data_IF_985172364518
#
_entry.id   IF_985172364518
#
_cell.length_a   1.000
_cell.length_b   1.000
_cell.length_c   1.000
_cell.angle_alpha   90.00
_cell.angle_beta   90.00
_cell.angle_gamma   90.00
#
_symmetry.space_group_name_H-M   'P 1'
#
loop_
_entity.id
_entity.type
_entity.pdbx_description
1 polymer ?
#
# COMPACT_ATOMS: atom_id res chain seq x y z
N UNK A 1 -46.72 -33.75 -9.53
CA UNK A 1 -46.80 -32.19 -8.36
C UNK A 1 -46.02 -32.60 -7.25
N UNK A 2 -45.41 -31.33 -6.94
CA UNK A 2 -44.16 -31.50 -6.37
C UNK A 2 -44.70 -31.18 -4.50
N UNK A 3 -45.41 -31.66 -4.70
CA UNK A 3 -46.20 -31.41 -3.04
C UNK A 3 -45.77 -30.19 -2.17
N UNK A 4 -45.49 -29.31 -3.10
CA UNK A 4 -45.32 -27.61 -1.77
C UNK A 4 -46.45 -26.68 -1.59
N UNK A 5 -46.53 -26.96 -0.73
CA UNK A 5 -47.41 -25.73 0.03
C UNK A 5 -47.37 -24.42 -1.25
N UNK A 6 -48.59 -23.88 -1.11
CA UNK A 6 -48.57 -22.30 -2.18
C UNK A 6 -48.20 -21.38 -1.39
N UNK A 7 -48.54 -21.21 -0.03
CA UNK A 7 -47.52 -20.42 0.79
C UNK A 7 -46.37 -20.51 0.54
N UNK A 8 -45.94 -21.92 1.23
CA UNK A 8 -44.48 -22.05 0.88
C UNK A 8 -43.79 -21.06 -0.31
N UNK A 9 -44.05 -21.50 -1.48
CA UNK A 9 -43.76 -21.31 -2.82
C UNK A 9 -44.12 -19.76 -2.99
N UNK A 10 -44.98 -18.43 -2.58
CA UNK A 10 -45.12 -17.32 -2.81
C UNK A 10 -43.83 -16.87 -1.62
N UNK A 11 -44.20 -17.52 -0.44
CA UNK A 11 -42.64 -17.15 0.85
C UNK A 11 -41.41 -16.88 -0.13
N UNK A 12 -41.27 -18.18 -0.71
CA UNK A 12 -39.97 -18.02 -1.16
C UNK A 12 -39.29 -17.02 -2.35
N UNK A 13 -40.49 -17.05 -3.19
CA UNK A 13 -40.33 -15.32 -4.61
C UNK A 13 -39.99 -14.48 -3.43
N UNK A 14 -41.24 -13.91 -2.61
CA UNK A 14 -40.59 -12.96 -1.79
C UNK A 14 -39.38 -12.85 -0.77
N UNK A 15 -39.11 -13.71 -0.46
CA UNK A 15 -37.29 -14.16 0.17
C UNK A 15 -36.58 -13.89 -1.15
N UNK A 16 -36.67 -14.26 -2.27
CA UNK A 16 -36.05 -14.27 -3.15
C UNK A 16 -35.96 -12.69 -3.69
N UNK A 17 -36.73 -12.08 -4.10
CA UNK A 17 -37.21 -10.74 -4.06
C UNK A 17 -36.34 -9.70 -3.89
N UNK A 18 -36.37 -9.97 -2.51
CA UNK A 18 -36.17 -9.25 -1.35
C UNK A 18 -34.24 -9.53 -0.77
N UNK A 19 -34.15 -10.49 -1.49
CA UNK A 19 -32.16 -10.41 -1.42
C UNK A 19 -31.51 -9.91 -2.85
N UNK A 20 -32.39 -9.96 -3.80
CA UNK A 20 -32.19 -9.28 -5.08
C UNK A 20 -31.75 -8.21 -4.80
N UNK A 21 -33.08 -7.55 -4.58
CA UNK A 21 -32.72 -5.82 -4.08
C UNK A 21 -31.62 -5.54 -2.96
N UNK A 22 -31.59 -6.49 -1.83
CA UNK A 22 -30.84 -6.30 -1.42
C UNK A 22 -28.82 -6.29 -1.81
N UNK A 23 -28.92 -7.37 -2.37
CA UNK A 23 -27.85 -7.30 -3.65
C UNK A 23 -27.39 -6.42 -4.48
N UNK A 24 -28.56 -5.83 -5.07
CA UNK A 24 -28.13 -4.75 -5.94
C UNK A 24 -27.39 -3.52 -5.13
N UNK A 25 -28.47 -3.19 -4.00
CA UNK A 25 -28.15 -2.14 -3.14
C UNK A 25 -26.63 -2.69 -2.78
N UNK A 26 -26.30 -3.33 -2.43
CA UNK A 26 -24.68 -3.61 -2.44
C UNK A 26 -23.65 -3.43 -3.04
N UNK A 27 -24.25 -4.10 -4.44
CA UNK A 27 -23.21 -3.82 -5.64
C UNK A 27 -23.09 -2.45 -5.80
N UNK A 28 -24.18 -1.66 -5.88
CA UNK A 28 -24.18 -0.02 -5.68
C UNK A 28 -22.91 0.46 -5.11
N UNK A 29 -22.78 0.16 -3.76
CA UNK A 29 -22.04 0.92 -2.73
C UNK A 29 -20.94 0.74 -2.58
N UNK A 30 -20.68 -0.65 -3.49
CA UNK A 30 -19.19 -1.47 -3.87
C UNK A 30 -18.76 -0.55 -5.08
N UNK A 31 -19.78 -0.83 -5.80
CA UNK A 31 -18.94 0.26 -7.01
C UNK A 31 -18.90 1.63 -7.08
N UNK A 32 -20.02 2.39 -5.67
CA UNK A 32 -19.38 3.76 -5.62
C UNK A 32 -17.84 3.96 -5.05
N UNK A 33 -17.71 2.96 -3.66
CA UNK A 33 -16.24 2.88 -3.60
C UNK A 33 -15.14 2.66 -4.71
N UNK A 34 -15.02 1.74 -5.60
CA UNK A 34 -14.58 1.06 -6.48
C UNK A 34 -14.43 2.42 -7.66
N UNK A 35 -15.09 3.51 -7.96
CA UNK A 35 -14.68 4.17 -8.65
C UNK A 35 -13.25 5.17 -8.44
N UNK A 36 -13.41 5.25 -7.25
CA UNK A 36 -11.79 5.77 -6.10
C UNK A 36 -10.91 4.64 -6.07
N UNK A 37 -11.11 3.58 -6.10
CA UNK A 37 -10.14 2.38 -5.63
C UNK A 37 -10.72 1.19 -6.48
N UNK A 38 -9.97 1.28 -7.62
CA UNK A 38 -10.84 0.12 -8.46
C UNK A 38 -10.78 -1.30 -8.34
N UNK A 39 -9.83 -1.62 -7.64
CA UNK A 39 -9.39 -3.10 -7.30
C UNK A 39 -9.04 -3.34 -5.51
N UNK A 40 -9.84 -2.59 -4.72
CA UNK A 40 -10.08 -2.74 -3.09
C UNK A 40 -10.66 -4.20 -2.89
N UNK A 41 -9.87 -5.22 -1.89
CA UNK A 41 -10.25 -6.09 -1.76
C UNK A 41 -11.53 -6.30 -0.81
N UNK A 42 -12.19 -7.38 -0.94
CA UNK A 42 -13.41 -7.41 -0.25
C UNK A 42 -13.38 -6.91 1.10
N UNK A 43 -12.29 -7.71 1.99
CA UNK A 43 -11.77 -7.50 3.46
C UNK A 43 -12.28 -5.83 3.99
N UNK A 44 -11.63 -5.16 3.20
CA UNK A 44 -11.25 -4.05 3.05
C UNK A 44 -12.99 -3.26 2.55
N UNK A 45 -13.57 -3.77 1.52
CA UNK A 45 -15.18 -3.07 1.43
C UNK A 45 -15.45 -3.27 2.37
N UNK A 46 -15.63 -4.64 3.09
CA UNK A 46 -16.81 -5.10 3.99
C UNK A 46 -16.45 -3.93 4.82
N UNK A 47 -15.26 -3.58 5.75
CA UNK A 47 -14.81 -2.68 6.82
C UNK A 47 -15.51 -1.89 6.44
N UNK A 48 -15.43 -1.09 5.07
CA UNK A 48 -15.83 0.86 4.98
C UNK A 48 -17.57 0.65 4.59
N UNK A 49 -18.04 -0.49 4.48
CA UNK A 49 -19.28 -0.81 4.20
C UNK A 49 -19.87 -1.51 5.45
N UNK A 50 -19.35 -1.30 6.82
CA UNK A 50 -19.84 -1.88 7.98
C UNK A 50 -21.02 -0.91 8.65
N UNK A 51 -21.35 0.23 8.26
CA UNK A 51 -22.35 0.76 8.27
C UNK A 51 -23.79 0.18 7.82
N UNK A 52 -23.59 0.81 6.29
CA UNK A 52 -24.71 0.31 5.57
C UNK A 52 -25.11 -1.33 5.11
N UNK A 53 -24.20 -2.07 5.39
CA UNK A 53 -24.52 -3.72 5.63
C UNK A 53 -25.19 -3.90 6.77
N UNK A 54 -24.78 -3.09 7.89
CA UNK A 54 -25.45 -3.42 9.06
C UNK A 54 -27.27 -3.22 8.87
N UNK A 55 -27.28 -2.03 8.30
CA UNK A 55 -28.72 -1.60 7.85
C UNK A 55 -29.54 -2.22 6.96
N UNK A 56 -28.64 -3.08 6.16
CA UNK A 56 -29.56 -3.84 5.35
C UNK A 56 -29.32 -5.59 6.13
N UNK A 57 -28.94 -5.82 7.30
CA UNK A 57 -29.15 -6.59 8.11
C UNK A 57 -28.00 -7.91 7.11
N UNK A 58 -27.13 -7.91 6.46
CA UNK A 58 -26.27 -7.79 5.69
C UNK A 58 -24.97 -8.51 6.82
N UNK A 59 -24.60 -9.91 6.84
CA UNK A 59 -23.20 -9.96 7.29
C UNK A 59 -22.32 -10.44 6.59
N UNK A 60 -20.96 -10.69 7.14
CA UNK A 60 -19.84 -10.78 6.19
C UNK A 60 -19.85 -11.74 5.10
N UNK A 61 -20.28 -12.99 5.72
CA UNK A 61 -20.75 -14.08 4.83
C UNK A 61 -21.36 -13.96 3.35
N UNK A 62 -22.80 -13.09 3.75
CA UNK A 62 -23.54 -13.17 2.51
C UNK A 62 -23.10 -11.92 1.80
N UNK A 63 -22.21 -10.75 2.43
CA UNK A 63 -21.69 -9.97 1.64
C UNK A 63 -20.63 -10.69 0.39
N UNK A 64 -19.62 -11.89 0.49
CA UNK A 64 -18.84 -12.23 0.18
C UNK A 64 -19.71 -12.90 -0.80
N UNK A 65 -20.39 -13.63 -0.33
CA UNK A 65 -21.29 -14.49 -1.45
C UNK A 65 -22.10 -13.64 -2.49
N UNK A 66 -22.52 -12.37 -2.40
CA UNK A 66 -23.01 -11.29 -3.20
C UNK A 66 -21.77 -10.77 -4.36
N UNK A 67 -20.41 -10.75 -3.70
CA UNK A 67 -19.83 -10.40 -4.25
C UNK A 67 -19.14 -11.22 -4.89
N UNK A 68 -19.23 -12.75 -4.24
CA UNK A 68 -18.45 -13.95 -5.57
C UNK A 68 -19.67 -14.42 -6.69
N UNK A 69 -21.49 -14.11 -6.32
CA UNK A 69 -21.91 -14.05 -7.38
C UNK A 69 -22.03 -13.04 -8.20
N UNK A 70 -21.38 -12.09 -8.41
CA UNK A 70 -21.67 -10.96 -8.88
C UNK A 70 -20.19 -10.55 -9.90
N UNK A 71 -18.85 -11.37 -9.33
CA UNK A 71 -17.65 -11.51 -10.24
C UNK A 71 -17.25 -10.65 -9.66
N UNK A 72 -17.52 -9.72 -8.16
CA UNK A 72 -16.82 -8.82 -7.81
C UNK A 72 -15.21 -8.90 -6.93
N UNK A 73 -15.01 -9.97 -6.64
CA UNK A 73 -13.83 -10.31 -6.16
C UNK A 73 -12.82 -10.35 -6.57
N UNK A 74 -11.81 -9.87 -5.96
CA UNK A 74 -10.68 -9.58 -6.89
C UNK A 74 -9.33 -10.63 -7.04
N UNK A 75 -9.25 -10.89 -7.81
CA UNK A 75 -8.38 -12.25 -8.26
C UNK A 75 -6.75 -11.41 -8.07
N UNK A 76 -5.75 -12.17 -7.02
CA UNK A 76 -4.51 -11.31 -7.25
C UNK A 76 -3.67 -11.44 -8.70
N UNK A 77 -2.78 -10.59 -9.37
CA UNK A 77 -1.82 -10.52 -10.25
C UNK A 77 -0.83 -11.58 -9.50
N UNK A 78 -0.47 -12.24 -10.19
CA UNK A 78 1.29 -12.97 -9.52
C UNK A 78 2.00 -12.23 -11.04
N UNK A 79 3.33 -11.39 -10.39
CA UNK A 79 4.26 -10.45 -11.18
C UNK A 79 5.38 -10.18 -10.30
N UNK A 80 6.85 -10.77 -11.16
CA UNK A 80 7.85 -10.59 -10.59
C UNK A 80 8.93 -9.69 -11.41
N UNK A 81 9.50 -8.98 -11.07
CA UNK A 81 10.30 -8.25 -11.76
C UNK A 81 11.26 -7.81 -11.03
N UNK A 82 12.84 -7.46 -11.27
CA UNK A 82 13.83 -7.56 -10.80
C UNK A 82 14.24 -6.16 -11.31
N UNK A 83 14.88 -5.18 -10.52
CA UNK A 83 15.04 -4.34 -11.11
C UNK A 83 15.88 -3.22 -10.55
N UNK A 84 16.79 -3.68 -9.40
CA UNK A 84 18.08 -3.11 -8.73
C UNK A 84 19.45 -3.61 -9.31
N UNK A 85 20.16 -2.27 -9.83
CA UNK A 85 21.78 -2.78 -9.93
C UNK A 85 22.22 -2.29 -9.11
N UNK A 86 22.88 -3.52 -8.05
CA UNK A 86 23.86 -3.48 -6.78
C UNK A 86 24.99 -3.13 -7.13
N UNK A 87 25.62 -3.08 -8.14
CA UNK A 87 27.36 -3.31 -8.27
C UNK A 87 27.56 -1.91 -9.22
N UNK A 88 28.13 -1.13 -7.87
CA UNK A 88 28.52 0.01 -7.95
C UNK A 88 29.70 0.41 -6.97
N UNK A 89 30.85 1.87 -7.46
CA UNK A 89 31.52 1.81 -6.50
C UNK A 89 31.55 2.93 -5.58
N UNK A 90 29.98 3.23 -5.56
CA UNK A 90 29.41 4.53 -4.48
C UNK A 90 29.74 3.24 -2.93
N UNK A 91 29.61 4.57 -2.02
CA UNK A 91 29.74 4.43 -0.52
C UNK A 91 28.31 3.64 -0.35
N UNK A 92 28.29 2.24 0.61
CA UNK A 92 27.22 1.73 0.90
C UNK A 92 27.17 1.99 2.38
N UNK A 93 25.80 2.07 3.24
CA UNK A 93 25.64 2.07 4.10
C UNK A 93 25.34 0.77 5.03
N UNK A 94 25.05 0.98 6.58
CA UNK A 94 25.34 -0.33 6.90
C UNK A 94 23.01 -0.19 7.15
N UNK A 95 22.63 -1.43 7.14
CA UNK A 95 21.23 -1.46 7.75
C UNK A 95 20.91 -1.53 9.11
N UNK A 96 20.60 -0.02 9.53
CA UNK A 96 20.31 0.21 10.82
C UNK A 96 18.34 -0.18 11.41
N UNK A 97 18.00 -0.79 10.39
CA UNK A 97 16.77 -0.91 10.91
C UNK A 97 16.15 -2.47 11.33
N UNK A 98 17.09 -3.12 11.08
CA UNK A 98 16.91 -5.20 11.71
C UNK A 98 16.28 -5.18 12.37
N UNK A 99 17.12 -4.75 13.47
CA UNK A 99 16.12 -4.66 15.35
C UNK A 99 15.66 -3.13 15.74
N UNK A 100 15.50 -2.49 14.80
CA UNK A 100 15.29 -0.81 15.00
C UNK A 100 13.44 -1.33 15.24
N UNK A 101 12.80 -0.74 16.47
CA UNK A 101 11.62 -0.77 16.90
C UNK A 101 10.86 0.27 16.22
N UNK A 102 9.84 0.43 15.31
CA UNK A 102 9.38 1.21 14.61
C UNK A 102 8.35 1.41 15.20
N UNK A 103 8.15 2.54 16.17
CA UNK A 103 6.90 2.62 17.27
C UNK A 103 6.04 4.18 17.01
N UNK A 104 6.44 4.82 16.42
CA UNK A 104 5.59 6.74 15.94
C UNK A 104 6.16 6.70 14.63
N UNK A 105 5.26 7.84 13.89
CA UNK A 105 5.59 8.44 12.77
C UNK A 105 7.08 9.04 12.54
N UNK A 106 7.35 9.21 11.52
CA UNK A 106 8.73 9.82 11.54
C UNK A 106 10.13 9.09 12.06
N UNK A 107 9.87 7.85 12.55
CA UNK A 107 11.22 7.63 13.10
C UNK A 107 11.88 6.97 11.70
N UNK A 108 11.41 6.05 11.00
CA UNK A 108 11.84 5.27 9.19
C UNK A 108 11.24 5.87 8.40
N UNK A 109 11.72 6.26 7.35
CA UNK A 109 11.01 6.76 6.01
C UNK A 109 11.74 5.16 5.53
N UNK A 110 11.29 4.68 4.00
CA UNK A 110 11.56 3.77 3.54
C UNK A 110 11.30 3.91 1.93
N UNK A 111 12.54 4.50 1.24
CA UNK A 111 12.42 4.54 -0.49
C UNK A 111 12.62 3.69 -1.30
N UNK A 112 11.85 3.48 -2.87
CA UNK A 112 12.23 2.96 -3.57
C UNK A 112 11.61 3.38 -4.81
N UNK A 113 12.52 2.98 -5.88
CA UNK A 113 11.79 3.28 -7.15
C UNK A 113 11.21 2.29 -7.79
N UNK A 114 10.50 2.41 -8.72
CA UNK A 114 9.42 1.27 -9.81
C UNK A 114 9.07 1.56 -10.77
N UNK A 115 8.82 0.99 -11.85
CA UNK A 115 8.16 1.40 -13.12
C UNK A 115 6.96 1.29 -12.66
N UNK A 116 5.94 2.27 -13.58
CA UNK A 116 5.11 2.25 -14.42
C UNK A 116 4.90 2.45 -15.61
N UNK A 117 4.04 1.92 -16.37
CA UNK A 117 3.24 1.90 -17.52
C UNK A 117 3.52 0.77 -18.17
N UNK A 118 3.67 1.40 -19.60
CA UNK A 118 3.95 -0.28 -20.57
C UNK A 118 5.70 -0.57 -20.56
N UNK A 119 6.45 -1.49 -20.72
CA UNK A 119 7.42 -1.25 -21.46
C UNK A 119 8.27 -0.78 -22.44
N UNK A 120 7.59 -0.23 -23.74
CA UNK A 120 8.30 0.50 -24.53
C UNK A 120 8.37 1.72 -24.14
N UNK A 121 7.61 2.44 -23.55
CA UNK A 121 7.44 4.04 -22.85
C UNK A 121 7.50 3.91 -21.41
N UNK A 122 8.58 3.28 -20.65
CA UNK A 122 8.39 3.25 -19.00
C UNK A 122 8.17 4.43 -18.34
N UNK A 123 7.73 4.81 -16.93
CA UNK A 123 8.16 6.04 -17.07
C UNK A 123 8.51 5.60 -15.05
N UNK A 124 9.16 6.17 -14.01
CA UNK A 124 9.72 5.79 -13.30
C UNK A 124 8.95 6.88 -11.69
N UNK A 125 8.26 5.44 -10.88
CA UNK A 125 8.01 6.99 -9.44
C UNK A 125 8.95 5.93 -8.39
N UNK A 126 9.40 7.26 -7.77
CA UNK A 126 10.28 7.77 -7.24
C UNK A 126 9.11 7.49 -5.91
N UNK A 127 9.05 6.64 -4.52
CA UNK A 127 8.42 7.16 -3.48
C UNK A 127 8.85 6.90 -1.93
N UNK A 128 8.85 7.89 -0.90
CA UNK A 128 9.19 7.86 0.21
C UNK A 128 7.72 7.60 1.19
N UNK A 129 7.78 6.48 1.82
CA UNK A 129 6.68 5.90 2.82
C UNK A 129 7.30 6.06 4.03
N UNK A 130 6.50 6.42 5.18
CA UNK A 130 6.67 6.47 6.44
C UNK A 130 6.46 4.88 6.94
N UNK A 131 7.62 4.53 7.48
CA UNK A 131 7.55 2.49 7.38
C UNK A 131 6.45 2.58 8.78
N UNK A 132 6.00 3.35 9.55
CA UNK A 132 4.92 3.06 10.44
C UNK A 132 3.51 3.07 10.55
N UNK A 133 3.52 4.44 9.83
CA UNK A 133 1.94 4.73 9.02
C UNK A 133 1.29 4.26 8.33
N UNK A 134 2.55 3.71 6.79
CA UNK A 134 2.67 3.68 5.89
C UNK A 134 2.18 5.07 4.77
N UNK A 135 2.43 6.25 5.52
CA UNK A 135 1.65 7.02 4.19
C UNK A 135 2.65 7.66 3.61
N UNK A 136 2.75 7.85 2.07
CA UNK A 136 3.44 8.27 1.66
C UNK A 136 3.73 9.98 1.74
N UNK A 137 5.04 10.00 1.93
CA UNK A 137 5.39 11.37 2.26
C UNK A 137 6.12 12.31 1.45
N UNK A 138 6.27 11.67 0.25
CA UNK A 138 7.46 12.11 -0.84
C UNK A 138 7.00 10.86 -2.20
N UNK A 139 7.02 11.69 -3.08
CA UNK A 139 7.05 11.18 -4.56
C UNK A 139 7.15 11.79 -5.68
N UNK A 140 7.84 11.52 -7.07
CA UNK A 140 8.12 11.82 -7.81
C UNK A 140 7.94 10.67 -9.11
N UNK A 141 7.16 11.37 -10.28
CA UNK A 141 6.73 10.64 -11.46
C UNK A 141 8.08 10.93 -12.73
N UNK A 142 9.35 10.29 -13.17
CA UNK A 142 9.67 10.84 -14.63
C UNK A 142 9.98 9.73 -15.72
N UNK A 143 10.48 10.48 -16.81
CA UNK A 143 10.63 9.69 -18.10
C UNK A 143 11.97 8.70 -17.53
N UNK A 144 12.76 9.02 -16.75
CA UNK A 144 14.05 8.33 -16.71
C UNK A 144 14.04 7.84 -15.43
N UNK A 145 15.25 7.49 -14.86
CA UNK A 145 16.19 6.94 -13.80
C UNK A 145 17.05 7.34 -13.37
N UNK A 146 17.09 8.80 -13.38
CA UNK A 146 18.08 10.07 -12.75
C UNK A 146 18.11 10.07 -11.92
N UNK A 147 18.93 10.21 -10.63
CA UNK A 147 19.43 10.70 -9.48
C UNK A 147 18.09 12.30 -8.98
N UNK A 148 18.16 12.98 -9.77
CA UNK A 148 17.14 13.88 -9.42
C UNK A 148 15.33 13.71 -9.22
N UNK A 149 14.84 12.69 -9.98
CA UNK A 149 13.74 12.15 -9.78
C UNK A 149 13.61 11.91 -8.39
N UNK A 150 14.50 11.04 -7.68
CA UNK A 150 14.50 10.77 -6.36
C UNK A 150 14.98 12.07 -5.42
N UNK A 151 15.73 12.81 -5.49
CA UNK A 151 15.83 14.05 -4.83
C UNK A 151 14.48 14.80 -4.57
N UNK A 152 13.71 15.05 -6.02
CA UNK A 152 12.69 15.73 -6.03
C UNK A 152 11.91 15.44 -4.96
N UNK A 153 11.93 13.60 -5.01
CA UNK A 153 10.66 13.03 -3.69
C UNK A 153 10.67 13.33 -2.86
N UNK A 154 12.85 13.51 -2.24
CA UNK A 154 13.13 13.88 -0.96
C UNK A 154 12.71 15.09 -0.18
N UNK A 155 12.64 15.81 -1.38
CA UNK A 155 12.80 17.59 -1.14
C UNK A 155 10.37 17.47 -0.65
N UNK A 156 10.25 16.89 -1.21
CA UNK A 156 9.03 16.86 -0.91
C UNK A 156 8.61 15.95 0.22
N UNK A 157 9.21 15.08 0.27
CA UNK A 157 8.97 15.06 1.91
C UNK A 157 8.93 15.17 3.11
N UNK A 158 10.21 16.29 2.70
CA UNK A 158 11.33 17.03 3.43
C UNK A 158 10.44 17.99 3.77
N UNK A 159 9.46 18.42 3.04
CA UNK A 159 8.79 19.77 3.40
C UNK A 159 7.93 19.62 3.91
N UNK A 160 6.92 18.75 3.61
CA UNK A 160 5.56 18.58 4.05
C UNK A 160 5.34 17.76 5.67
N UNK A 161 6.29 17.43 5.88
CA UNK A 161 6.52 16.74 7.08
C UNK A 161 7.24 17.34 7.97
N UNK A 162 7.17 18.07 9.67
CA UNK A 162 7.62 18.33 10.52
C UNK A 162 8.63 17.12 10.88
N UNK A 163 10.05 17.22 10.55
CA UNK A 163 11.02 16.33 11.11
C UNK A 163 11.33 16.87 12.85
N UNK A 164 11.00 15.85 13.79
CA UNK A 164 11.57 16.70 15.09
C UNK A 164 12.88 16.29 15.25
N UNK A 165 13.17 16.64 16.29
CA UNK A 165 14.62 17.13 16.64
C UNK A 165 15.13 15.82 16.99
N UNK A 166 14.41 14.53 16.99
CA UNK A 166 14.75 12.73 16.91
C UNK A 166 15.22 12.60 15.16
N UNK A 167 16.70 12.03 15.23
CA UNK A 167 17.35 11.73 14.07
C UNK A 167 16.15 10.63 13.29
N UNK A 168 15.90 10.45 12.12
CA UNK A 168 14.72 10.27 11.33
C UNK A 168 15.69 9.37 10.38
N UNK A 169 15.54 8.12 10.46
CA UNK A 169 16.39 7.47 9.55
C UNK A 169 15.44 6.83 7.86
N UNK A 170 16.63 6.80 6.97
CA UNK A 170 16.36 7.33 5.55
C UNK A 170 16.90 5.65 5.28
N UNK A 171 15.75 4.92 5.00
CA UNK A 171 16.02 3.69 4.31
C UNK A 171 15.76 3.50 2.89
N UNK A 172 16.70 2.42 2.15
CA UNK A 172 16.47 2.44 0.88
C UNK A 172 17.34 1.14 0.24
N UNK A 173 17.20 0.76 -0.70
CA UNK A 173 18.22 -0.18 -1.54
C UNK A 173 19.05 0.46 -1.75
N UNK A 174 20.57 -0.30 -2.45
CA UNK A 174 21.93 0.29 -2.77
C UNK A 174 21.85 0.55 -3.98
N UNK A 175 20.39 1.03 -4.73
CA UNK A 175 20.37 1.94 -5.90
C UNK A 175 21.42 2.91 -6.21
N UNK A 176 22.18 3.32 -7.29
CA UNK A 176 22.79 4.41 -7.62
C UNK A 176 22.25 5.56 -7.64
N UNK A 177 21.05 6.02 -7.20
CA UNK A 177 20.19 7.15 -7.19
C UNK A 177 20.56 7.44 -5.80
N UNK A 178 20.33 6.59 -4.52
CA UNK A 178 20.31 6.63 -3.13
C UNK A 178 21.91 6.90 -2.47
N UNK A 179 22.71 5.87 -3.66
CA UNK A 179 24.38 6.46 -3.27
C UNK A 179 24.88 7.50 -4.16
N UNK A 180 24.24 8.28 -4.27
CA UNK A 180 24.80 9.67 -4.72
C UNK A 180 25.19 10.58 -4.13
N UNK A 181 26.75 11.20 -4.33
CA UNK A 181 26.81 12.10 -3.57
C UNK A 181 26.16 13.70 -3.29
N UNK A 182 24.92 13.59 -4.10
CA UNK A 182 24.19 15.01 -4.43
C UNK A 182 22.68 14.68 -3.13
N UNK A 183 22.14 13.16 -3.20
CA UNK A 183 21.27 12.43 -2.64
C UNK A 183 21.97 12.39 -1.00
N UNK A 184 23.50 12.14 -0.82
CA UNK A 184 24.09 12.05 1.02
C UNK A 184 23.86 13.35 1.20
N UNK A 185 24.34 14.01 0.49
CA UNK A 185 24.51 15.36 1.59
C UNK A 185 23.23 16.47 1.46
N UNK A 186 22.11 16.01 0.14
CA UNK A 186 20.78 16.22 1.29
C UNK A 186 20.72 15.85 2.81
N UNK A 187 20.75 14.49 2.58
CA UNK A 187 20.40 13.71 4.03
C UNK A 187 21.09 14.18 5.27
N UNK A 188 22.36 13.98 4.93
CA UNK A 188 23.59 15.02 5.92
C UNK A 188 23.10 15.86 6.15
N UNK A 189 22.87 17.30 5.31
CA UNK A 189 22.02 18.95 5.37
C UNK A 189 21.21 18.82 6.56
N UNK A 190 19.96 17.85 6.28
CA UNK A 190 18.93 17.72 7.25
C UNK A 190 18.98 16.62 8.51
N UNK A 191 20.40 16.16 9.00
CA UNK A 191 20.59 15.60 9.68
C UNK A 191 19.81 13.96 9.91
N UNK A 192 19.75 13.15 8.59
CA UNK A 192 18.60 11.91 8.45
C UNK A 192 19.65 11.08 8.63
N UNK A 193 19.77 9.62 8.86
CA UNK A 193 20.48 8.90 9.03
C UNK A 193 20.25 8.08 8.01
N UNK A 194 21.27 7.53 7.12
CA UNK A 194 21.29 6.74 6.23
C UNK A 194 21.23 5.35 6.27
N UNK A 195 20.61 4.44 6.38
CA UNK A 195 20.50 2.97 6.05
C UNK A 195 20.44 2.44 5.08
N UNK A 196 20.81 1.17 4.54
CA UNK A 196 20.73 0.54 3.38
C UNK A 196 20.62 -0.97 3.93
N UNK A 197 19.62 -1.70 2.74
CA UNK A 197 19.48 -2.70 2.64
C UNK A 197 20.72 -4.00 1.96
N UNK A 198 21.38 -4.82 3.12
CA UNK A 198 22.43 -5.48 3.21
C UNK A 198 22.99 -6.79 2.27
N UNK A 199 21.70 -7.50 1.90
CA UNK A 199 21.36 -8.40 1.02
C UNK A 199 20.16 -8.27 0.09
N UNK A 200 20.18 -9.19 -0.70
CA UNK A 200 19.30 -8.88 -1.55
C UNK A 200 17.70 -9.74 -1.34
N UNK A 201 17.77 -9.42 0.53
CA UNK A 201 16.44 -9.75 1.14
C UNK A 201 15.18 -9.22 1.12
N UNK A 202 14.08 -9.51 0.11
CA UNK A 202 12.78 -8.78 -0.04
C UNK A 202 12.50 -8.52 1.09
N UNK A 203 12.68 -8.83 2.42
CA UNK A 203 12.02 -8.55 3.65
C UNK A 203 13.06 -7.20 4.26
N UNK A 204 13.97 -6.71 3.81
CA UNK A 204 15.08 -5.51 3.89
C UNK A 204 13.89 -4.45 3.47
N UNK A 205 13.36 -4.40 2.69
CA UNK A 205 12.42 -3.14 2.22
C UNK A 205 11.08 -3.74 2.03
N UNK A 206 10.69 -4.56 2.48
CA UNK A 206 9.00 -4.89 2.42
C UNK A 206 8.07 -3.77 2.24
N UNK A 207 8.29 -3.32 3.20
CA UNK A 207 7.14 -1.80 3.35
C UNK A 207 6.73 -1.02 2.31
N UNK A 208 8.23 -1.08 1.58
CA UNK A 208 8.19 -0.12 0.31
C UNK A 208 7.39 -1.21 -0.66
N UNK A 209 8.00 -2.15 -0.72
CA UNK A 209 7.90 -2.81 -1.87
C UNK A 209 6.08 -3.24 -2.36
N UNK A 210 5.36 -3.32 -0.97
CA UNK A 210 3.87 -3.54 -0.45
C UNK A 210 3.30 -2.32 -1.35
N UNK A 211 3.83 -0.93 -0.86
CA UNK A 211 3.36 0.44 -0.95
C UNK A 211 3.02 0.34 -2.70
N UNK A 212 4.31 0.16 -3.40
CA UNK A 212 4.39 -0.08 -4.51
C UNK A 212 3.38 -0.98 -5.82
N UNK A 213 3.36 -2.04 -4.86
CA UNK A 213 2.61 -3.31 -5.28
C UNK A 213 0.54 -2.65 -5.06
N UNK A 214 0.72 -2.20 -3.67
CA UNK A 214 -0.62 -1.54 -3.47
C UNK A 214 -0.83 -0.23 -4.90
N UNK A 215 -0.29 0.49 -5.08
CA UNK A 215 -0.69 1.17 -6.13
C UNK A 215 -0.60 0.91 -7.20
N UNK A 216 0.03 -0.09 -7.50
CA UNK A 216 0.20 -0.73 -9.04
C UNK A 216 -1.37 -1.76 -9.71
N UNK A 217 -1.29 -2.95 -8.06
CA UNK A 217 -2.24 -3.96 -8.37
C UNK A 217 -4.15 -3.48 -8.26
N UNK A 218 -3.66 -2.45 -6.87
CA UNK A 218 -5.43 -2.03 -6.44
C UNK A 218 -5.77 -0.45 -7.07
N UNK A 219 -4.70 0.44 -7.66
CA UNK A 219 -4.68 1.55 -8.25
C UNK A 219 -4.96 1.74 -9.62
N UNK A 220 -4.41 0.24 -10.22
CA UNK A 220 -3.72 0.21 -11.56
C UNK A 220 -3.31 1.84 -12.50
N UNK A 221 -1.94 2.22 -11.87
CA UNK A 221 -1.11 3.36 -11.94
C UNK A 221 -0.33 2.39 -12.85
N UNK A 222 -0.12 1.39 -13.56
CA UNK A 222 0.82 1.12 -15.01
C UNK A 222 -0.06 0.50 -15.74
N UNK A 223 -1.77 0.96 -15.96
CA UNK A 223 -2.25 0.16 -16.45
C UNK A 223 -2.74 1.04 -18.12
N UNK A 224 -2.11 1.98 -17.82
CA UNK A 224 -2.47 2.42 -19.48
C UNK A 224 -1.09 3.30 -19.97
N UNK A 225 -1.30 3.01 -21.21
CA UNK A 225 -0.23 4.07 -22.00
C UNK A 225 -0.27 4.84 -22.46
N UNK A 226 -0.11 5.82 -21.56
CA UNK A 226 -0.35 7.70 -21.46
C UNK A 226 0.60 8.38 -21.34
N UNK A 227 0.93 9.65 -21.72
CA UNK A 227 1.68 10.47 -21.81
C UNK A 227 2.36 10.66 -19.99
N UNK A 228 3.09 10.57 -19.56
CA UNK A 228 3.99 11.15 -18.58
C UNK A 228 3.18 12.42 -17.58
N UNK A 229 3.25 13.63 -18.22
CA UNK A 229 1.95 14.47 -17.78
C UNK A 229 0.82 13.92 -17.20
N UNK A 230 -0.14 13.32 -17.69
CA UNK A 230 -1.04 12.67 -17.78
C UNK A 230 -0.91 11.66 -16.84
N UNK A 231 0.09 10.87 -16.48
CA UNK A 231 0.64 9.73 -15.37
C UNK A 231 0.90 10.48 -13.94
N UNK A 232 1.79 11.64 -14.17
CA UNK A 232 1.49 12.37 -12.76
C UNK A 232 0.21 12.89 -12.26
N UNK A 233 -0.54 13.20 -13.13
CA UNK A 233 -1.77 13.72 -12.31
C UNK A 233 -2.57 12.90 -11.47
N UNK A 234 -2.71 10.73 -12.62
CA UNK A 234 -3.09 9.64 -12.12
C UNK A 234 -2.52 9.29 -10.80
N UNK A 235 -1.71 9.25 -10.76
CA UNK A 235 -0.36 9.21 -9.37
C UNK A 235 -0.69 10.22 -8.38
N UNK A 236 -0.58 11.37 -8.80
CA UNK A 236 -0.91 12.09 -7.50
C UNK A 236 -2.20 11.88 -7.07
N UNK A 237 -3.33 11.86 -7.93
CA UNK A 237 -4.88 11.50 -7.59
C UNK A 237 -4.28 10.27 -6.50
N UNK A 238 -4.23 9.15 -7.16
CA UNK A 238 -3.91 7.58 -6.48
C UNK A 238 -3.13 7.93 -5.08
N UNK A 239 -2.33 8.20 -4.89
CA UNK A 239 -1.41 8.86 -3.67
C UNK A 239 -2.44 9.68 -2.66
N UNK A 240 -3.31 10.55 -3.22
CA UNK A 240 -4.26 11.40 -2.01
C UNK A 240 -5.02 10.63 -1.64
N UNK A 241 -5.85 9.34 -2.32
CA UNK A 241 -6.56 8.75 -2.32
C UNK A 241 -6.14 7.93 -1.53
N UNK A 242 -5.15 6.71 -1.55
CA UNK A 242 -4.29 5.97 -1.07
C UNK A 242 -3.80 6.54 0.43
N UNK A 243 -3.66 7.64 0.71
CA UNK A 243 -2.99 8.27 2.29
C UNK A 243 -4.66 8.53 2.82
N UNK A 244 -5.47 9.06 2.18
CA UNK A 244 -6.54 9.59 3.07
C UNK A 244 -7.94 8.19 2.97
N UNK A 245 -8.36 7.69 2.16
CA UNK A 245 -9.24 6.78 2.08
C UNK A 245 -8.79 5.44 2.07
N UNK A 246 -7.60 4.65 2.14
CA UNK A 246 -7.58 3.40 1.61
C UNK A 246 -6.71 2.94 3.32
N UNK A 247 -7.87 2.01 3.98
CA UNK A 247 -7.93 1.86 5.28
C UNK A 247 -6.87 -0.09 4.59
N UNK A 248 -5.80 0.15 6.09
CA UNK A 248 -4.64 -0.41 6.07
C UNK A 248 -5.25 -1.72 7.38
N UNK A 249 -4.47 -3.11 6.85
CA UNK A 249 -4.79 -4.17 8.03
C UNK A 249 -3.79 -3.94 9.00
N UNK A 250 -2.51 -3.55 8.52
CA UNK A 250 -1.25 -3.18 9.51
C UNK A 250 -1.56 -2.16 10.37
N UNK A 251 -2.65 -1.30 10.06
CA UNK A 251 -2.98 -0.01 10.66
C UNK A 251 -4.10 -0.38 11.56
N UNK A 252 -4.67 -1.58 11.83
CA UNK A 252 -6.27 -1.31 12.58
C UNK A 252 -7.24 -0.78 11.78
N UNK A 253 -6.96 -1.07 10.73
CA UNK A 253 -7.77 -0.15 9.25
C UNK A 253 -7.66 1.08 9.22
N UNK A 254 -7.19 1.73 10.29
CA UNK A 254 -7.04 3.09 9.80
C UNK A 254 -6.08 3.54 8.54
N UNK A 255 -6.69 4.77 8.00
CA UNK A 255 -5.34 5.04 6.67
C UNK A 255 -4.44 5.55 6.84
N UNK A 256 -3.60 5.64 6.16
CA UNK A 256 -1.98 6.23 6.63
C UNK A 256 -2.33 7.43 6.88
N UNK A 257 -2.97 8.50 6.52
CA UNK A 257 -3.11 10.20 7.38
C UNK A 257 -3.40 9.67 8.76
N UNK A 258 -4.46 9.01 9.11
CA UNK A 258 -5.19 8.66 10.35
C UNK A 258 -4.13 8.06 11.20
N UNK A 259 -3.29 7.36 10.67
CA UNK A 259 -2.35 6.08 11.51
C UNK A 259 -1.41 7.34 11.67
N UNK A 260 -0.85 7.83 10.96
CA UNK A 260 0.37 9.40 10.83
C UNK A 260 0.69 10.43 11.86
N UNK A 261 -1.12 10.77 12.57
CA UNK A 261 -1.80 11.52 12.94
C UNK A 261 -1.47 11.52 14.44
N UNK A 262 -1.32 10.06 14.66
CA UNK A 262 -1.15 9.71 16.34
C UNK A 262 -0.31 8.58 16.69
N UNK A 263 0.17 8.73 18.15
CA UNK A 263 1.44 8.00 18.35
C UNK A 263 1.13 6.76 19.14
N UNK A 264 0.19 6.36 19.92
CA UNK A 264 -0.93 5.44 20.99
C UNK A 264 -0.94 4.14 20.03
N UNK A 265 -1.25 3.80 19.17
CA UNK A 265 -1.48 2.79 18.48
C UNK A 265 -0.09 2.00 17.87
N UNK A 266 -0.05 0.86 18.59
CA UNK A 266 1.53 -0.07 17.67
C UNK A 266 0.68 -0.44 16.35
N UNK A 267 1.60 -0.75 15.74
CA UNK A 267 1.44 -1.52 14.41
C UNK A 267 1.09 -3.25 14.81
N UNK A 268 0.94 -3.43 14.08
CA UNK A 268 0.56 -5.25 13.75
C UNK A 268 1.74 -5.48 13.44
N UNK A 269 2.76 -6.58 14.39
CA UNK A 269 3.15 -6.76 13.55
C UNK A 269 3.29 -8.62 13.40
N UNK A 270 3.57 -9.16 12.43
CA UNK A 270 3.16 -10.71 12.10
C UNK A 270 4.60 -10.99 12.95
N UNK A 271 5.22 -12.02 13.82
CA UNK A 271 6.03 -12.83 14.09
C UNK A 271 6.02 -13.58 12.84
N UNK A 272 6.87 -14.20 12.42
CA UNK A 272 6.79 -15.37 11.82
C UNK A 272 7.32 -16.51 12.61
N UNK A 273 6.23 -17.57 12.74
CA UNK A 273 5.95 -18.79 13.52
C UNK A 273 7.21 -19.19 13.63
N UNK A 274 8.41 -19.24 12.27
CA UNK A 274 9.33 -20.40 12.44
C UNK A 274 10.75 -19.68 13.27
N UNK A 275 10.63 -18.04 13.73
CA UNK A 275 11.85 -18.44 14.54
C UNK A 275 11.27 -18.26 16.14
N UNK A 276 9.98 -19.11 16.53
CA UNK A 276 9.55 -19.21 17.98
C UNK A 276 10.38 -20.43 18.17
N UNK A 277 11.08 -21.51 17.13
CA UNK A 277 11.54 -22.84 17.50
C UNK A 277 12.81 -23.26 17.18
N UNK A 278 13.65 -21.90 17.23
CA UNK A 278 15.05 -22.13 17.49
C UNK A 278 15.33 -21.86 18.80
N UNK A 279 14.78 -20.93 19.75
CA UNK A 279 14.71 -20.82 21.07
C UNK A 279 15.13 -22.06 21.94
N UNK A 280 14.79 -22.54 21.47
CA UNK A 280 14.24 -24.41 22.19
C UNK A 280 15.48 -25.33 22.13
N UNK A 281 16.40 -25.11 20.93
CA UNK A 281 17.06 -26.46 20.35
C UNK A 281 19.02 -25.69 21.45
N UNK A 282 18.91 -25.15 22.07
CA UNK A 282 19.84 -25.36 22.53
C UNK A 282 19.58 -25.22 24.13
N UNK A 283 19.53 -26.44 24.98
CA UNK A 283 19.85 -26.53 26.31
C UNK A 283 20.15 -28.26 26.14
#
# INVERSE_FOLDING_TARGET
>A
MFGLDRQVYYRSIKRYENSQTKASKVIKLVEDIRVKMPKLGGRKLYFLLKGPLRSLKIGRDKFFDILRANHLLIIPKRSYHITTNSHHRFRKHKNLILDYSINKPNQVWVADITYIGNRKKPSYLSLITDAYSKKIVGYHVADNLNTESSLVALRKALKNNNIEKEPLIHHSDRGLQYCSNEYQRILKKYQLKCSMTQNSDPYENAVAERVNGILKQEFDIDKYDIETSLRRKIVNEAIGIYNELRPHFSNHYLTPNQMHQQKKIKMKTYKNKNQSKNKFALV
#
